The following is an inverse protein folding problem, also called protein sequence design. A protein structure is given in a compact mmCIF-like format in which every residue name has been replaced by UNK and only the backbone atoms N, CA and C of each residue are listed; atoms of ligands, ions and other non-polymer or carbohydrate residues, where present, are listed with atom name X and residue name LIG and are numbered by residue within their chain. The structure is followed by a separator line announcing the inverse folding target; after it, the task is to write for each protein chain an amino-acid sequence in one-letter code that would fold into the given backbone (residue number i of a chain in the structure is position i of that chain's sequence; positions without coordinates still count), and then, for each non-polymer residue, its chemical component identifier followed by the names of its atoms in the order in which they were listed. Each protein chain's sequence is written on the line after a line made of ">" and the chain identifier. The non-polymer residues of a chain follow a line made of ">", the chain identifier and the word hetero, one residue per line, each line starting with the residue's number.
data_IF_512590071914
#
_entry.id   IF_512590071914
#
_cell.length_a   1.000
_cell.length_b   1.000
_cell.length_c   1.000
_cell.angle_alpha   90.00
_cell.angle_beta   90.00
_cell.angle_gamma   90.00
#
_symmetry.space_group_name_H-M   'P 1'
#
loop_
_entity.id
_entity.type
_entity.pdbx_description
1 polymer ?
#
# COMPACT_ATOMS: atom_id res chain seq x y z
N UNK A 1 3.54 0.57 -14.58
CA UNK A 1 4.83 0.87 -14.04
C UNK A 1 5.02 0.08 -12.75
N UNK A 2 5.98 -0.11 -12.50
CA UNK A 2 6.53 -1.29 -11.55
C UNK A 2 7.18 -0.59 -10.28
N UNK A 3 7.29 -1.23 -8.80
CA UNK A 3 7.92 -1.15 -7.70
C UNK A 3 8.05 -2.56 -7.39
N UNK A 4 9.16 -3.07 -6.51
CA UNK A 4 9.25 -4.14 -5.83
C UNK A 4 8.93 -3.72 -4.35
N UNK A 5 8.04 -4.96 -4.17
CA UNK A 5 7.33 -4.66 -3.06
C UNK A 5 7.40 -6.09 -2.18
N UNK A 6 7.77 -5.48 -0.55
CA UNK A 6 7.61 -6.56 0.39
C UNK A 6 6.34 -7.31 0.47
N UNK A 7 5.87 -8.54 0.90
CA UNK A 7 4.85 -8.60 1.38
C UNK A 7 5.21 -9.43 2.85
N UNK A 8 3.79 -8.79 3.83
CA UNK A 8 3.86 -8.63 4.90
C UNK A 8 2.67 -8.87 5.72
N UNK A 9 2.45 -9.90 6.46
CA UNK A 9 1.31 -10.60 7.10
C UNK A 9 0.73 -9.43 8.62
N UNK A 10 2.00 -8.68 8.87
CA UNK A 10 2.01 -8.12 10.35
C UNK A 10 1.82 -6.91 9.84
N UNK A 11 1.47 -6.14 8.68
CA UNK A 11 0.85 -4.75 8.19
C UNK A 11 -0.46 -5.11 8.30
N UNK A 12 -1.57 -4.26 8.39
CA UNK A 12 -2.80 -4.12 8.06
C UNK A 12 -3.18 -3.28 6.91
N UNK A 13 -2.17 -2.10 6.34
CA UNK A 13 -2.40 -1.75 5.34
C UNK A 13 -0.99 -1.53 4.17
N UNK A 14 -1.19 -1.30 3.03
CA UNK A 14 0.02 -1.07 1.84
C UNK A 14 0.30 0.22 1.83
N UNK A 15 2.13 0.28 2.28
CA UNK A 15 2.86 1.36 2.42
C UNK A 15 3.53 1.91 1.35
N UNK A 16 3.85 2.58 0.59
CA UNK A 16 5.12 3.30 -0.12
C UNK A 16 5.80 4.23 0.03
N UNK A 17 7.08 4.18 -0.10
CA UNK A 17 7.99 5.81 1.18
C UNK A 17 7.54 6.45 -0.73
N UNK A 18 7.64 7.78 0.07
CA UNK A 18 7.90 9.48 -0.44
C UNK A 18 8.88 8.94 -1.73
N UNK A 19 10.07 8.67 -1.38
CA UNK A 19 10.76 8.58 -2.53
C UNK A 19 10.66 7.72 -3.30
N UNK A 20 9.80 6.31 -3.42
CA UNK A 20 9.32 5.57 -4.70
C UNK A 20 8.31 6.32 -4.88
N UNK A 21 7.47 6.69 -4.58
CA UNK A 21 6.29 7.28 -4.56
C UNK A 21 6.50 8.50 -6.17
N UNK A 22 7.87 9.31 -5.73
CA UNK A 22 7.90 10.37 -6.32
C UNK A 22 8.83 10.27 -7.71
N UNK A 23 9.64 9.14 -7.53
CA UNK A 23 10.24 8.36 -8.33
C UNK A 23 9.84 7.08 -9.59
N UNK A 24 8.65 6.34 -9.17
CA UNK A 24 8.00 5.53 -9.89
C UNK A 24 6.45 6.26 -10.20
N UNK A 25 5.57 6.82 -9.62
CA UNK A 25 4.39 6.75 -9.52
C UNK A 25 4.26 8.64 -10.06
N UNK A 26 4.90 9.24 -9.30
CA UNK A 26 4.36 10.98 -9.45
C UNK A 26 4.86 11.63 -11.00
N UNK A 27 5.87 11.09 -11.70
CA UNK A 27 5.92 11.44 -13.17
C UNK A 27 4.66 10.70 -14.17
N UNK A 28 4.23 9.41 -13.80
CA UNK A 28 2.98 8.75 -14.08
C UNK A 28 2.03 9.60 -14.12
N UNK A 29 1.44 10.73 -13.55
CA UNK A 29 0.34 11.48 -13.43
C UNK A 29 -0.45 11.06 -11.91
N UNK A 30 0.54 10.38 -10.77
CA UNK A 30 0.06 10.42 -10.08
C UNK A 30 -0.49 11.45 -8.82
N UNK A 31 -1.15 11.55 -8.69
CA UNK A 31 -1.37 12.99 -7.45
C UNK A 31 -1.78 12.16 -6.16
N UNK A 32 -1.02 12.85 -4.70
CA UNK A 32 -1.23 12.91 -3.09
C UNK A 32 -2.85 13.19 -3.08
N UNK A 33 -3.20 12.07 -2.63
CA UNK A 33 -4.98 12.62 -1.67
C UNK A 33 -4.35 13.23 -0.17
N UNK A 34 -4.72 14.15 0.53
CA UNK A 34 -4.62 14.24 1.76
C UNK A 34 -5.56 14.10 2.51
N UNK A 35 -6.92 14.34 2.01
CA UNK A 35 -7.73 14.32 2.84
C UNK A 35 -8.48 12.58 3.26
N UNK A 36 -8.58 13.20 4.84
CA UNK A 36 -8.42 11.60 5.49
C UNK A 36 -7.88 10.90 6.01
N UNK A 37 -6.54 11.52 6.47
CA UNK A 37 -5.84 10.02 6.85
C UNK A 37 -6.15 9.85 8.05
N UNK A 38 -6.12 8.82 9.00
CA UNK A 38 -6.81 8.24 10.05
C UNK A 38 -5.35 7.85 10.58
N UNK A 39 -5.15 8.38 11.76
CA UNK A 39 -3.61 8.38 12.77
C UNK A 39 -3.14 6.74 12.55
N UNK A 40 -1.95 5.76 12.36
CA UNK A 40 -1.62 4.84 12.13
C UNK A 40 -0.45 4.51 13.20
N UNK A 41 -0.74 3.66 13.47
CA UNK A 41 0.20 3.11 14.36
C UNK A 41 0.95 1.54 14.37
N UNK A 42 2.12 2.06 14.41
CA UNK A 42 2.67 0.56 14.32
C UNK A 42 3.10 0.01 15.52
N UNK A 43 2.92 -1.55 15.17
CA UNK A 43 3.17 -2.86 15.97
C UNK A 43 3.98 -2.76 17.41
N UNK A 44 4.94 -1.43 17.48
CA UNK A 44 5.41 -1.46 18.49
C UNK A 44 5.09 -0.13 19.23
N UNK A 45 3.58 0.68 18.69
CA UNK A 45 3.28 1.61 19.22
C UNK A 45 3.48 2.88 18.75
N UNK A 46 4.33 2.53 17.79
CA UNK A 46 4.54 4.55 17.60
C UNK A 46 3.78 4.90 16.59
N UNK A 47 3.76 6.26 16.56
CA UNK A 47 3.41 6.96 15.55
C UNK A 47 3.73 6.55 14.17
N UNK A 48 3.33 6.07 12.93
CA UNK A 48 3.62 6.16 11.93
C UNK A 48 3.92 7.29 11.00
N UNK A 49 4.48 8.50 10.79
CA UNK A 49 4.42 9.42 10.02
C UNK A 49 4.15 9.44 8.62
N UNK A 50 2.93 9.58 7.99
CA UNK A 50 2.09 9.22 7.03
C UNK A 50 1.98 10.54 6.11
N UNK A 51 2.22 10.62 5.32
CA UNK A 51 1.70 12.02 4.64
C UNK A 51 0.41 12.67 4.04
N UNK A 52 0.63 11.02 3.52
CA UNK A 52 -0.87 10.93 2.19
C UNK A 52 -1.25 9.75 1.76
N UNK A 53 -1.84 9.52 0.97
CA UNK A 53 -2.04 8.31 0.63
C UNK A 53 -2.40 8.33 -1.19
N UNK A 54 -2.56 6.92 -2.12
CA UNK A 54 -2.93 6.90 -3.17
C UNK A 54 -4.42 5.86 -3.16
N UNK A 55 -4.48 6.19 -4.36
CA UNK A 55 -6.05 4.97 -4.52
C UNK A 55 -5.79 4.45 -5.74
N UNK A 56 -4.84 3.13 -6.27
CA UNK A 56 -4.94 2.85 -7.58
C UNK A 56 -4.94 1.44 -8.01
N UNK A 57 -5.03 0.55 -8.91
CA UNK A 57 -5.15 -0.58 -9.36
C UNK A 57 -3.80 -1.10 -9.56
N UNK A 58 -4.16 -2.36 -8.71
CA UNK A 58 -2.48 -2.83 -8.98
C UNK A 58 -2.38 -4.08 -9.64
N UNK A 59 -1.79 -4.47 -10.09
CA UNK A 59 -1.58 -6.16 -10.54
C UNK A 59 -0.16 -6.90 -9.92
N UNK A 60 -0.40 -8.20 -9.25
CA UNK A 60 0.53 -8.58 -8.46
C UNK A 60 0.57 -10.39 -9.10
N UNK A 61 1.74 -10.92 -9.87
CA UNK A 61 1.65 -12.11 -10.02
C UNK A 61 0.44 -12.30 -11.54
N UNK A 62 0.21 -11.47 -12.29
CA UNK A 62 -0.68 -11.49 -13.41
C UNK A 62 -2.18 -11.05 -12.66
N UNK A 63 -2.49 -10.71 -11.62
CA UNK A 63 -3.81 -10.66 -11.17
C UNK A 63 -4.28 -9.23 -10.82
N UNK A 64 -4.92 -8.67 -11.24
CA UNK A 64 -5.76 -7.18 -11.49
C UNK A 64 -6.25 -7.26 -10.21
N UNK A 65 -6.11 -6.08 -9.22
CA UNK A 65 -6.80 -6.07 -7.86
C UNK A 65 -6.78 -4.76 -8.33
N UNK A 66 -8.13 -4.05 -8.09
CA UNK A 66 -8.60 -2.71 -7.99
C UNK A 66 -8.96 -2.16 -6.58
N UNK A 67 -8.96 -0.81 -6.80
CA UNK A 67 -9.32 0.13 -5.65
C UNK A 67 -8.26 -0.19 -4.49
N UNK A 68 -7.01 0.02 -4.48
CA UNK A 68 -6.23 -0.49 -3.40
C UNK A 68 -5.73 0.79 -3.11
N UNK A 69 -5.56 1.48 -1.77
CA UNK A 69 -5.12 2.37 -0.45
C UNK A 69 -3.73 1.84 -0.60
N UNK A 70 -2.75 2.87 -0.85
CA UNK A 70 -1.31 2.68 -0.38
C UNK A 70 -1.41 3.85 0.16
N UNK A 71 -0.97 3.67 1.39
CA UNK A 71 0.08 5.04 2.35
C UNK A 71 1.36 5.52 2.08
N UNK A 72 1.07 6.87 1.44
CA UNK A 72 2.85 7.25 1.14
C UNK A 72 3.24 7.46 2.92
N UNK A 73 4.39 7.20 2.96
CA UNK A 73 5.18 7.23 4.29
C UNK A 73 6.31 8.12 4.24
N UNK A 74 6.64 8.91 5.00
CA UNK A 74 7.82 9.83 5.09
C UNK A 74 9.06 8.33 4.89
N UNK A 75 10.27 9.11 4.31
CA UNK A 75 11.65 7.96 4.20
C UNK A 75 11.79 8.13 5.51
N UNK A 76 12.40 6.92 6.33
CA UNK A 76 13.21 7.03 7.38
C UNK A 76 14.35 8.30 7.38
N UNK A 77 14.86 8.37 8.53
CA UNK A 77 16.08 8.41 8.72
C UNK A 77 17.23 7.49 8.43
N UNK A 78 18.09 7.68 7.42
CA UNK A 78 18.88 6.59 6.51
C UNK A 78 18.57 6.21 5.32
N UNK A 79 17.01 6.13 4.81
CA UNK A 79 16.55 5.59 3.89
C UNK A 79 15.71 4.77 4.22
N UNK A 80 14.95 4.17 3.74
CA UNK A 80 14.22 3.36 3.39
C UNK A 80 14.71 1.79 2.19
N UNK A 81 15.15 0.83 3.15
CA UNK A 81 15.66 -0.31 1.98
C UNK A 81 14.57 -0.99 1.06
N UNK A 82 13.45 -1.09 1.42
CA UNK A 82 12.01 -1.62 1.11
C UNK A 82 11.13 -0.84 0.56
N UNK A 83 11.04 -0.80 -0.83
CA UNK A 83 10.58 0.20 -1.53
C UNK A 83 8.63 0.55 -1.16
N UNK A 84 8.45 -0.90 -0.91
CA UNK A 84 6.61 -0.24 -0.68
C UNK A 84 6.40 -2.23 -0.18
N UNK A 85 5.67 -1.84 0.80
CA UNK A 85 4.93 -3.42 1.86
C UNK A 85 3.70 -3.43 1.73
N UNK A 86 3.73 -4.66 1.25
CA UNK A 86 2.28 -5.28 0.57
C UNK A 86 1.29 -5.90 2.39
N UNK A 87 0.21 -5.45 2.71
CA UNK A 87 -0.09 -5.95 3.67
C UNK A 87 -1.70 -5.73 3.79
N UNK A 88 -2.53 -6.39 4.70
CA UNK A 88 -3.68 -7.22 4.83
C UNK A 88 -4.37 -6.46 3.76
N UNK A 89 -4.45 -5.36 3.72
CA UNK A 89 -5.85 -4.53 2.25
C UNK A 89 -5.72 -5.20 1.27
N UNK A 90 -4.45 -5.61 0.71
CA UNK A 90 -4.05 -6.15 -0.44
C UNK A 90 -4.42 -7.87 -0.63
N UNK A 91 -3.16 -8.55 0.15
CA UNK A 91 -2.98 -9.48 0.33
C UNK A 91 -4.02 -10.72 1.22
N UNK A 92 -5.30 -10.00 1.80
CA UNK A 92 -6.80 -10.52 2.30
C UNK A 92 -7.63 -10.84 0.54
N UNK A 93 -7.54 -9.92 -0.11
CA UNK A 93 -8.17 -10.11 -1.24
C UNK A 93 -7.40 -10.59 -2.64
N UNK A 94 -6.47 -11.62 -2.64
CA UNK A 94 -6.10 -12.32 -2.98
C UNK A 94 -6.15 -13.94 -2.70
N UNK A 95 -7.62 -14.09 -3.33
CA UNK A 95 -7.86 -15.61 -3.38
C UNK A 95 -7.21 -16.45 -4.07
N UNK A 96 -6.90 -18.06 -2.67
CA UNK A 96 -5.71 -19.04 -3.31
C UNK A 96 -4.05 -18.04 -2.71
N UNK A 97 -4.14 -17.09 -2.65
CA UNK A 97 -2.88 -16.81 -1.99
C UNK A 97 -2.39 -17.78 -0.86
N UNK A 98 -3.16 -18.63 0.13
CA UNK A 98 -3.08 -19.48 1.31
C UNK A 98 -2.44 -20.86 0.06
N UNK A 99 -3.04 -20.97 -0.60
CA UNK A 99 -2.85 -22.35 -1.50
C UNK A 99 -2.07 -22.27 -2.66
N UNK A 100 -1.12 -21.54 -3.12
CA UNK A 100 -0.44 -21.30 -3.66
C UNK A 100 1.59 -20.71 -3.70
N UNK A 101 1.43 -20.49 -2.44
CA UNK A 101 2.50 -19.59 -2.13
C UNK A 101 3.01 -20.44 -0.93
N UNK A 102 4.25 -21.42 -1.42
CA UNK A 102 5.61 -21.72 -0.92
C UNK A 102 6.48 -20.43 -0.40
N UNK A 103 6.14 -19.21 -0.57
CA UNK A 103 6.45 -18.23 -0.23
C UNK A 103 6.81 -17.40 1.00
N UNK A 104 7.69 -17.19 1.30
CA UNK A 104 8.18 -17.16 3.05
C UNK A 104 7.15 -15.38 3.56
N UNK A 105 6.69 -15.15 4.57
CA UNK A 105 6.48 -13.96 4.83
C UNK A 105 8.19 -13.28 4.55
N UNK A 106 8.02 -11.93 3.64
CA UNK A 106 8.58 -11.20 3.41
C UNK A 106 9.72 -11.49 1.78
N UNK A 107 9.05 -11.98 1.39
CA UNK A 107 9.31 -12.07 -0.35
C UNK A 107 8.60 -10.88 -0.61
N UNK A 108 9.58 -10.37 -1.86
CA UNK A 108 9.31 -9.48 -2.80
C UNK A 108 8.76 -10.43 -4.12
N UNK A 109 8.17 -9.06 -4.28
CA UNK A 109 7.38 -9.41 -5.74
C UNK A 109 7.16 -8.15 -6.57
N UNK A 110 7.01 -8.26 -7.71
CA UNK A 110 6.99 -7.35 -8.39
C UNK A 110 5.64 -6.28 -8.36
N UNK A 111 5.45 -5.10 -8.32
CA UNK A 111 3.97 -4.47 -7.97
C UNK A 111 3.84 -3.84 -8.84
N UNK A 112 3.10 -3.62 -10.01
CA UNK A 112 2.78 -3.20 -10.99
C UNK A 112 1.49 -2.32 -10.96
N UNK A 113 1.23 -1.17 -11.56
CA UNK A 113 0.54 -0.20 -11.86
C UNK A 113 0.21 -0.04 -13.06
N UNK A 114 -1.34 0.55 -13.40
CA UNK A 114 -1.44 0.71 -14.61
C UNK A 114 -0.84 1.84 -14.96
N UNK A 115 -0.91 2.02 -16.48
CA UNK A 115 0.11 3.24 -16.40
C UNK A 115 -0.86 4.53 -16.80
N UNK A 116 -2.31 4.21 -17.19
CA UNK A 116 -2.96 5.89 -16.86
C UNK A 116 -3.39 5.68 -15.08
N UNK A 117 -3.51 6.81 -14.93
CA UNK A 117 -3.94 7.02 -13.77
C UNK A 117 -5.59 7.64 -13.82
N UNK A 118 -6.16 7.10 -12.83
CA UNK A 118 -7.59 6.55 -12.35
C UNK A 118 -8.10 7.81 -11.42
N UNK A 119 -8.92 8.25 -11.41
CA UNK A 119 -9.51 9.06 -10.44
C UNK A 119 -10.74 9.04 -10.22
N UNK A 120 -10.59 8.12 -8.64
CA UNK A 120 -11.28 7.17 -8.13
C UNK A 120 -12.19 8.11 -7.38
N UNK A 121 -13.71 7.60 -7.21
CA UNK A 121 -14.74 8.74 -6.06
C UNK A 121 -13.96 8.25 -4.64
N UNK A 122 -13.51 9.14 -3.84
CA UNK A 122 -12.86 9.31 -3.15
C UNK A 122 -12.70 8.95 -1.81
N UNK A 123 -13.82 9.05 -0.85
CA UNK A 123 -14.55 8.76 0.36
C UNK A 123 -14.88 7.66 0.99
N UNK A 124 -15.94 6.96 0.26
CA UNK A 124 -16.21 5.93 0.83
C UNK A 124 -15.12 4.49 0.88
N UNK A 125 -13.61 4.71 -0.22
CA UNK A 125 -12.73 3.57 0.19
C UNK A 125 -12.07 3.44 0.75
N UNK A 126 -11.84 4.60 1.66
CA UNK A 126 -10.83 4.66 2.28
C UNK A 126 -11.09 4.30 3.59
N UNK A 127 -12.52 4.38 4.15
CA UNK A 127 -13.26 3.78 5.26
C UNK A 127 -13.44 2.23 5.39
N UNK A 128 -13.58 1.68 4.14
CA UNK A 128 -13.51 0.38 3.63
C UNK A 128 -12.01 -0.11 3.72
N UNK A 129 -11.26 0.36 3.23
CA UNK A 129 -9.21 0.02 3.06
C UNK A 129 -8.73 0.17 4.27
N UNK A 130 -9.15 1.07 5.26
CA UNK A 130 -8.59 1.49 6.35
C UNK A 130 -9.18 0.25 7.17
N UNK A 131 -10.25 0.03 7.29
CA UNK A 131 -11.35 -0.78 8.44
C UNK A 131 -10.57 -1.26 9.55
N UNK A 132 -10.56 -0.77 10.09
CA UNK A 132 -9.81 -1.05 11.57
C UNK A 132 -10.35 -1.38 12.54
N UNK A 133 -10.11 -2.86 12.79
CA UNK A 133 -11.47 -3.66 13.91
C UNK A 133 -11.51 -2.43 14.83
N UNK A 134 -13.41 -2.63 15.24
CA UNK A 134 -13.62 -2.18 15.99
C UNK A 134 -13.09 -2.15 17.36
N UNK A 135 -12.01 -1.71 18.02
CA UNK A 135 -11.56 -2.18 19.47
C UNK A 135 -9.85 -1.68 19.44
N UNK A 136 -9.56 -0.88 18.54
CA UNK A 136 -8.06 0.16 19.19
C UNK A 136 -8.52 1.26 18.47
N UNK A 137 -8.52 2.23 20.20
CA UNK A 137 -8.83 3.68 20.15
C UNK A 137 -7.49 3.83 21.02
#
# INVERSE_FOLDING_TARGET
>A
MKIEAVITTGSQVSTINECSFRRHLQPHGRELERDLCPRLTASNGLDIQKSSYILDDVFIAGRAIPDRVFLIIKDPPGGSRKPCLLGMNIIGGMSGWAGKVNRQPEEEVPLNFSDTARSVGRLAKLSEAVNIPPGIR
#
